data_IF_088943862336
#
_entry.id   IF_088943862336
#
_cell.length_a   1.000
_cell.length_b   1.000
_cell.length_c   1.000
_cell.angle_alpha   90.00
_cell.angle_beta   90.00
_cell.angle_gamma   90.00
#
_symmetry.space_group_name_H-M   'P 1'
#
loop_
_entity.id
_entity.type
_entity.pdbx_description
1 polymer ?
#
# COMPACT_ATOMS: atom_id res chain seq x y z
N UNK A 1 0.69 -11.33 4.87
CA UNK A 1 0.53 -10.83 3.53
C UNK A 1 -0.23 -11.62 2.39
N UNK A 2 -1.72 -11.31 2.50
CA UNK A 2 -2.37 -12.31 1.60
C UNK A 2 -3.31 -11.23 0.66
N UNK A 3 -2.39 -10.23 0.18
CA UNK A 3 -3.65 -9.73 -0.71
C UNK A 3 -3.78 -10.30 -2.03
N UNK A 4 -4.71 -10.36 -2.50
CA UNK A 4 -5.31 -11.05 -3.87
C UNK A 4 -5.30 -10.39 -4.82
N UNK A 5 -5.11 -11.00 -6.16
CA UNK A 5 -5.25 -9.56 -7.68
C UNK A 5 -6.46 -8.88 -7.44
N UNK A 6 -7.94 -9.81 -6.94
CA UNK A 6 -9.46 -8.85 -6.72
C UNK A 6 -9.43 -8.41 -5.78
N UNK A 7 -8.28 -7.61 -4.84
CA UNK A 7 -8.29 -7.09 -3.89
C UNK A 7 -7.70 -5.47 -4.56
N UNK A 8 -7.10 -5.53 -5.18
CA UNK A 8 -6.92 -4.55 -6.58
C UNK A 8 -7.65 -3.95 -6.89
N UNK A 9 -8.37 -3.14 -7.05
CA UNK A 9 -10.13 -2.35 -7.37
C UNK A 9 -9.43 -0.79 -7.86
N UNK A 10 -8.82 -0.86 -9.31
CA UNK A 10 -8.14 0.08 -10.15
C UNK A 10 -9.11 0.69 -10.60
N UNK A 11 -10.38 -0.01 -10.74
CA UNK A 11 -11.46 1.13 -11.72
C UNK A 11 -12.84 1.57 -11.36
N UNK A 12 -13.23 2.34 -11.90
CA UNK A 12 -14.26 3.19 -11.08
C UNK A 12 -13.61 4.82 -10.44
N UNK A 13 -14.64 5.27 -9.79
CA UNK A 13 -14.16 6.74 -9.45
C UNK A 13 -13.49 6.50 -8.14
N UNK A 14 -13.65 5.58 -7.59
CA UNK A 14 -12.53 5.45 -6.03
C UNK A 14 -11.73 4.63 -6.03
N UNK A 15 -11.05 4.05 -6.92
CA UNK A 15 -10.06 2.99 -6.74
C UNK A 15 -9.51 2.58 -5.88
N UNK A 16 -9.08 1.40 -4.80
CA UNK A 16 -9.03 0.83 -3.58
C UNK A 16 -8.21 -0.34 -3.21
N UNK A 17 -7.30 -0.60 -2.45
CA UNK A 17 -6.84 -1.80 -2.07
C UNK A 17 -8.16 -2.53 -1.32
N UNK A 18 -8.76 -3.18 -1.11
CA UNK A 18 -9.24 -4.01 -0.29
C UNK A 18 -8.14 -5.19 0.64
N UNK A 19 -8.47 -4.55 1.75
CA UNK A 19 -7.57 -6.02 2.70
C UNK A 19 -8.78 -6.26 3.92
N UNK A 20 -8.00 -7.61 3.39
CA UNK A 20 -9.77 -8.63 4.40
C UNK A 20 -9.56 -8.53 5.73
N UNK A 21 -10.65 -9.15 6.21
CA UNK A 21 -10.29 -9.59 7.73
C UNK A 21 -8.80 -10.27 8.18
N UNK A 22 -8.90 -11.87 6.84
CA UNK A 22 -7.73 -12.57 7.61
C UNK A 22 -6.09 -11.98 7.13
N UNK A 23 -6.44 -10.97 6.42
CA UNK A 23 -4.95 -10.26 5.94
C UNK A 23 -4.57 -9.13 7.14
N UNK A 24 -5.13 -8.44 7.92
CA UNK A 24 -5.07 -7.53 9.04
C UNK A 24 -5.24 -7.92 10.69
N UNK A 25 -3.74 -7.31 10.65
CA UNK A 25 -3.76 -7.40 12.75
C UNK A 25 -5.00 -6.60 12.87
N UNK A 26 -6.25 -7.51 13.45
CA UNK A 26 -7.39 -7.23 14.74
C UNK A 26 -8.61 -7.22 13.73
N UNK A 27 -8.86 -8.29 12.75
CA UNK A 27 -9.60 -8.52 12.49
C UNK A 27 -11.27 -7.85 11.52
N UNK A 28 -10.58 -6.70 11.39
CA UNK A 28 -11.80 -5.77 10.72
C UNK A 28 -11.10 -5.70 9.35
N UNK A 29 -11.79 -5.64 8.03
CA UNK A 29 -11.22 -5.15 6.83
C UNK A 29 -11.51 -3.63 6.85
N UNK A 30 -10.24 -3.22 5.69
CA UNK A 30 -10.39 -1.67 5.54
C UNK A 30 -10.00 -1.13 3.86
N UNK A 31 -10.27 -0.27 3.25
CA UNK A 31 -9.86 0.11 2.12
C UNK A 31 -8.80 1.24 2.27
N UNK A 32 -7.86 1.05 1.54
CA UNK A 32 -6.71 1.93 1.31
C UNK A 32 -7.03 2.51 -0.10
N UNK A 33 -6.89 4.02 -0.30
CA UNK A 33 -7.43 4.70 -1.01
C UNK A 33 -6.51 4.53 -1.76
N UNK A 34 -6.53 4.08 -3.32
CA UNK A 34 -5.70 3.91 -4.71
C UNK A 34 -5.53 6.09 -5.05
N UNK A 35 -7.38 5.94 -4.95
CA UNK A 35 -7.25 7.90 -5.75
C UNK A 35 -6.27 9.02 -4.88
N UNK A 36 -5.87 8.69 -4.17
CA UNK A 36 -4.87 9.56 -3.18
C UNK A 36 -3.57 9.23 -4.15
N UNK A 37 -2.91 8.84 -5.14
CA UNK A 37 -1.84 8.91 -5.52
C UNK A 37 -1.82 8.23 -7.24
N UNK A 38 -1.86 9.04 -7.93
CA UNK A 38 -1.84 8.80 -9.75
C UNK A 38 -0.79 7.96 -9.71
N UNK A 39 0.46 7.93 -9.23
CA UNK A 39 1.49 7.29 -9.34
C UNK A 39 1.60 5.54 -9.31
N UNK A 40 1.15 5.45 -7.18
CA UNK A 40 0.89 4.20 -7.19
C UNK A 40 -0.28 3.42 -7.76
N UNK A 41 -1.52 4.42 -8.22
CA UNK A 41 -2.75 3.25 -9.05
C UNK A 41 -2.50 2.86 -10.02
N UNK A 42 -1.63 3.38 -10.62
CA UNK A 42 -1.17 3.30 -12.28
C UNK A 42 -0.22 2.34 -11.88
N UNK A 43 0.96 1.68 -11.30
CA UNK A 43 1.72 0.92 -10.51
C UNK A 43 0.87 -0.05 -10.31
N UNK A 44 0.04 -0.23 -9.30
CA UNK A 44 -0.74 -1.37 -8.99
C UNK A 44 -1.38 -1.56 -10.34
N UNK A 45 -2.28 -0.93 -10.82
CA UNK A 45 -3.26 -1.16 -12.08
C UNK A 45 -2.11 -2.26 -13.24
N UNK A 46 -0.84 -1.72 -13.52
CA UNK A 46 -0.06 -2.33 -14.46
C UNK A 46 0.54 -3.65 -13.83
N UNK A 47 0.93 -3.54 -12.64
CA UNK A 47 1.09 -4.74 -12.13
C UNK A 47 0.02 -5.70 -11.76
N UNK A 48 -1.29 -5.57 -11.49
CA UNK A 48 -2.59 -6.41 -11.77
C UNK A 48 -2.49 -6.77 -12.90
N UNK A 49 -2.47 -5.68 -14.16
CA UNK A 49 -2.48 -6.47 -15.82
C UNK A 49 -1.39 -7.41 -15.65
N UNK A 50 -0.30 -7.30 -15.58
CA UNK A 50 0.97 -8.44 -15.48
C UNK A 50 0.85 -9.78 -15.07
N UNK A 51 0.09 -9.66 -13.50
CA UNK A 51 -0.51 -11.21 -13.11
C UNK A 51 -1.41 -11.28 -13.68
N UNK A 52 -2.51 -10.99 -14.75
CA UNK A 52 -3.56 -11.23 -15.03
C UNK A 52 -3.13 -11.92 -16.58
N UNK A 53 -1.91 -11.59 -17.05
CA UNK A 53 -1.35 -12.21 -18.12
C UNK A 53 -0.61 -13.23 -17.85
N UNK A 54 0.02 -13.39 -17.00
CA UNK A 54 0.62 -14.25 -16.51
C UNK A 54 -0.77 -16.18 -15.97
N UNK A 55 -1.91 -15.59 -16.53
CA UNK A 55 -2.81 -16.28 -16.13
C UNK A 55 -3.03 -16.44 -14.59
N UNK A 56 -3.05 -15.55 -14.04
CA UNK A 56 -3.34 -15.46 -12.33
C UNK A 56 -5.27 -14.60 -12.47
N UNK A 57 -5.95 -16.24 -11.74
CA UNK A 57 -6.98 -15.74 -11.42
C UNK A 57 -7.24 -14.27 -9.75
N UNK A 58 -8.60 -13.89 -9.72
CA UNK A 58 -8.92 -13.29 -8.60
C UNK A 58 -8.43 -13.69 -7.39
N UNK A 59 -7.90 -15.11 -7.26
CA UNK A 59 -7.85 -15.49 -5.69
C UNK A 59 -6.62 -15.81 -5.75
N UNK A 60 -5.78 -14.98 -6.55
CA UNK A 60 -4.30 -15.49 -6.42
C UNK A 60 -3.53 -14.69 -6.25
N UNK A 61 -2.41 -15.27 -5.74
CA UNK A 61 -1.41 -13.72 -4.90
C UNK A 61 -1.02 -12.47 -5.59
N UNK A 62 -1.44 -11.69 -4.92
CA UNK A 62 -1.30 -10.54 -5.60
C UNK A 62 0.63 -9.89 -5.72
N UNK A 63 1.02 -10.10 -4.77
CA UNK A 63 2.61 -10.19 -4.54
C UNK A 63 2.71 -11.88 -4.51
N UNK A 64 3.63 -12.22 -4.98
CA UNK A 64 3.78 -13.50 -5.54
C UNK A 64 5.29 -13.71 -5.90
N UNK A 65 6.02 -14.51 -5.38
CA UNK A 65 7.33 -15.59 -6.44
C UNK A 65 6.70 -16.02 -8.02
N UNK A 66 7.27 -15.66 -8.61
CA UNK A 66 6.91 -16.14 -9.79
C UNK A 66 7.98 -17.14 -10.31
N UNK A 67 8.34 -18.16 -10.83
CA UNK A 67 9.22 -19.10 -11.07
C UNK A 67 8.48 -19.71 -12.61
N UNK A 68 9.04 -19.43 -13.70
CA UNK A 68 8.65 -20.28 -15.05
C UNK A 68 8.18 -21.78 -14.42
N UNK A 69 7.61 -22.42 -15.42
CA UNK A 69 6.63 -23.18 -15.21
C UNK A 69 5.99 -23.72 -13.64
N UNK A 70 6.26 -23.00 -12.80
CA UNK A 70 5.83 -23.08 -11.22
C UNK A 70 4.52 -21.93 -10.84
N UNK A 71 3.50 -22.60 -10.33
CA UNK A 71 2.25 -21.97 -9.67
C UNK A 71 2.81 -20.75 -8.23
N UNK A 72 2.42 -20.08 -9.03
CA UNK A 72 3.11 -18.14 -8.12
C UNK A 72 2.60 -18.71 -6.90
N UNK A 73 3.41 -18.28 -5.61
CA UNK A 73 3.44 -18.55 -4.25
C UNK A 73 3.37 -17.16 -3.45
N UNK A 74 3.01 -17.07 -2.59
CA UNK A 74 2.72 -15.52 -2.20
C UNK A 74 4.37 -15.40 -1.34
N UNK A 75 4.51 -14.37 -1.38
CA UNK A 75 6.31 -14.27 -0.44
C UNK A 75 5.60 -14.11 0.94
N UNK A 76 7.01 -14.83 1.71
CA UNK A 76 7.08 -14.79 3.07
C UNK A 76 7.34 -13.68 3.58
N UNK A 77 7.25 -12.97 4.74
CA UNK A 77 7.35 -12.07 5.60
C UNK A 77 8.73 -12.44 5.50
N UNK A 78 9.70 -13.11 5.74
CA UNK A 78 11.04 -12.64 5.63
C UNK A 78 11.51 -12.79 4.23
N UNK A 79 11.23 -13.17 3.24
CA UNK A 79 11.21 -12.65 1.62
C UNK A 79 10.75 -11.22 1.16
N UNK A 80 9.79 -10.90 1.76
CA UNK A 80 8.81 -9.38 1.65
C UNK A 80 10.10 -8.30 2.44
N UNK A 81 10.40 -8.49 3.19
CA UNK A 81 11.79 -8.04 3.97
C UNK A 81 12.74 -7.40 3.37
N UNK A 82 13.52 -9.00 2.82
CA UNK A 82 14.75 -8.98 2.05
C UNK A 82 14.45 -8.31 0.43
N UNK A 83 13.61 -8.14 -0.13
CA UNK A 83 13.00 -7.51 -1.07
C UNK A 83 12.63 -6.07 -0.96
N UNK A 84 12.42 -5.66 0.09
CA UNK A 84 12.33 -4.19 0.31
C UNK A 84 13.84 -3.66 0.42
N UNK A 85 14.69 -4.59 1.61
CA UNK A 85 15.54 -4.28 1.88
C UNK A 85 16.46 -3.86 0.51
N UNK A 86 16.09 -4.78 -0.41
CA UNK A 86 17.02 -4.76 -1.88
C UNK A 86 16.35 -3.62 -2.67
N UNK A 87 15.22 -3.23 -2.61
CA UNK A 87 14.77 -1.90 -3.52
C UNK A 87 15.90 -0.60 -2.68
N UNK A 88 15.67 -0.78 -1.15
CA UNK A 88 16.26 0.45 -0.71
C UNK A 88 17.60 0.76 -0.85
N UNK A 89 18.30 -0.47 -1.21
CA UNK A 89 20.14 -0.39 -1.22
C UNK A 89 20.74 1.26 -2.36
N UNK A 90 19.97 1.54 -2.65
CA UNK A 90 20.14 2.93 -3.41
C UNK A 90 20.65 3.82 -2.38
N UNK A 91 19.92 4.23 -1.28
CA UNK A 91 20.12 4.84 -0.14
C UNK A 91 21.65 4.86 0.66
N UNK A 92 22.27 4.32 0.18
CA UNK A 92 23.75 4.05 0.84
C UNK A 92 23.25 2.89 2.48
N UNK A 93 24.40 2.32 2.86
CA UNK A 93 24.65 1.08 3.72
C UNK A 93 23.64 1.93 4.88
N UNK A 94 23.88 2.75 5.63
CA UNK A 94 23.68 3.83 6.63
C UNK A 94 22.41 3.20 7.16
N UNK A 95 21.83 3.75 6.28
CA UNK A 95 20.56 4.39 5.80
C UNK A 95 19.33 3.21 5.95
N UNK A 96 20.28 2.46 4.95
CA UNK A 96 19.16 0.73 5.02
C UNK A 96 19.30 0.02 6.18
N UNK A 97 20.49 0.44 7.27
CA UNK A 97 20.28 -0.34 8.76
C UNK A 97 19.40 0.24 9.37
N UNK A 98 19.06 1.20 9.08
CA UNK A 98 17.61 1.80 10.15
C UNK A 98 16.49 1.28 9.25
N UNK A 99 16.64 1.43 8.00
CA UNK A 99 15.15 1.06 7.27
C UNK A 99 14.58 -0.19 7.36
N UNK A 100 12.96 -0.57 7.53
CA UNK A 100 12.37 -1.48 7.71
C UNK A 100 11.06 -1.18 7.14
N UNK A 101 10.33 -2.20 6.45
CA UNK A 101 8.83 -2.41 5.84
C UNK A 101 8.34 -1.25 6.64
N UNK A 102 7.71 -1.51 7.60
CA UNK A 102 6.99 -0.84 8.37
C UNK A 102 6.98 0.84 8.57
N UNK A 103 8.61 0.97 8.05
CA UNK A 103 8.51 2.76 7.60
C UNK A 103 7.80 3.32 6.72
N UNK A 104 7.65 1.97 5.24
CA UNK A 104 6.65 2.81 4.21
C UNK A 104 5.09 3.02 4.48
N UNK A 105 4.77 3.02 5.87
CA UNK A 105 3.60 2.92 7.12
C UNK A 105 3.67 4.51 6.89
N UNK A 106 4.61 4.37 7.60
CA UNK A 106 5.06 5.83 7.95
C UNK A 106 5.11 6.97 7.27
N UNK A 107 5.80 6.61 5.95
CA UNK A 107 5.66 7.65 5.22
C UNK A 107 4.44 8.14 4.59
N UNK A 108 3.69 6.78 4.55
CA UNK A 108 2.04 7.08 4.06
C UNK A 108 1.28 7.90 4.73
N UNK A 109 1.39 7.54 6.39
CA UNK A 109 0.65 8.51 6.85
C UNK A 109 1.32 9.68 6.85
N UNK A 110 2.22 10.29 6.72
CA UNK A 110 2.94 11.69 6.97
C UNK A 110 3.07 12.39 5.70
N UNK A 111 2.74 11.60 4.71
CA UNK A 111 2.45 12.01 3.33
C UNK A 111 0.90 12.35 2.95
N UNK A 112 0.11 11.69 3.79
CA UNK A 112 -1.53 12.08 3.43
C UNK A 112 -1.65 12.50 4.55
N UNK A 113 -1.37 13.05 5.31
CA UNK A 113 -1.45 14.64 6.73
C UNK A 113 -1.39 15.81 5.48
N UNK A 114 0.43 15.51 4.98
CA UNK A 114 0.70 16.73 4.27
C UNK A 114 -0.39 17.21 3.19
N UNK A 115 -0.56 16.26 2.43
CA UNK A 115 -1.64 16.17 1.38
C UNK A 115 -2.99 16.84 1.77
N UNK A 116 -3.05 17.23 3.27
CA UNK A 116 -4.53 17.93 3.45
C UNK A 116 -5.42 16.45 3.85
N UNK A 117 -4.96 15.22 3.96
CA UNK A 117 -6.62 14.23 3.73
C UNK A 117 -6.41 14.34 5.26
N UNK A 118 -7.86 13.71 5.91
CA UNK A 118 -8.04 14.10 7.56
C UNK A 118 -7.81 12.76 8.04
N UNK A 119 -7.60 13.28 9.52
CA UNK A 119 -7.00 12.57 10.41
C UNK A 119 -8.14 11.41 10.42
N UNK A 120 -9.55 11.17 10.21
CA UNK A 120 -10.40 10.25 9.78
C UNK A 120 -9.49 8.76 9.17
N UNK A 121 -10.01 9.95 7.98
CA UNK A 121 -9.47 9.21 6.57
C UNK A 121 -8.07 8.43 6.46
N UNK A 122 -6.82 8.94 7.27
CA UNK A 122 -5.49 8.62 7.24
C UNK A 122 -5.59 7.39 8.27
N UNK A 123 -6.51 7.39 9.52
CA UNK A 123 -6.61 6.19 10.53
C UNK A 123 -7.46 5.41 9.59
N UNK A 124 -8.03 5.46 9.13
CA UNK A 124 -9.11 3.95 8.28
C UNK A 124 -7.84 3.50 7.09
N UNK A 125 -7.59 4.25 6.53
CA UNK A 125 -6.75 3.65 5.53
C UNK A 125 -5.27 2.88 6.21
N UNK A 126 -5.10 3.63 7.19
CA UNK A 126 -3.92 2.71 7.53
C UNK A 126 -4.29 1.32 8.37
N UNK A 127 -5.24 1.51 9.28
CA UNK A 127 -5.83 0.45 9.47
C UNK A 127 -5.27 0.21 11.39
N UNK A 128 -5.26 1.97 11.84
CA UNK A 128 -5.18 2.18 13.68
C UNK A 128 -6.28 1.75 13.91
N UNK A 129 -6.44 0.79 15.26
CA UNK A 129 -7.25 0.55 15.69
C UNK A 129 -7.29 2.01 17.06
N UNK A 130 -6.29 2.66 17.38
CA UNK A 130 -6.06 4.01 18.32
C UNK A 130 -5.39 5.02 17.39
N UNK A 131 -6.27 5.94 17.67
CA UNK A 131 -6.26 7.54 17.48
C UNK A 131 -4.92 8.12 17.81
N UNK A 132 -4.81 7.58 18.83
CA UNK A 132 -3.68 8.40 19.36
C UNK A 132 -2.14 8.36 18.62
N UNK A 133 -2.26 7.10 17.83
CA UNK A 133 -0.77 7.38 16.61
C UNK A 133 -0.58 7.81 15.97
N UNK A 134 -2.30 8.89 15.16
CA UNK A 134 -2.29 8.99 14.33
C UNK A 134 -2.40 10.95 14.68
N UNK A 135 -2.66 11.14 16.07
CA UNK A 135 -2.86 12.41 16.46
C UNK A 135 -1.48 13.34 16.35
N UNK A 136 -0.03 12.51 16.41
CA UNK A 136 1.09 12.80 16.56
C UNK A 136 1.46 13.38 15.37
N UNK A 137 0.72 13.45 14.46
CA UNK A 137 1.29 14.16 12.98
C UNK A 137 -0.22 15.09 12.73
N UNK A 138 -0.74 16.00 13.76
CA UNK A 138 -2.28 17.20 13.56
C UNK A 138 -0.95 18.45 13.39
N UNK A 139 -0.64 18.73 12.63
CA UNK A 139 -1.22 20.05 11.92
C UNK A 139 -1.13 20.52 10.40
N UNK A 140 -2.17 21.00 10.30
CA UNK A 140 -2.95 21.02 8.77
C UNK A 140 -4.04 20.18 8.14
N UNK A 141 -4.83 20.01 8.04
CA UNK A 141 -6.58 19.45 7.23
C UNK A 141 -7.20 20.09 6.73
N UNK A 142 -7.36 20.71 5.46
CA UNK A 142 -8.31 21.07 4.62
C UNK A 142 -8.79 20.47 3.53
N UNK A 143 -9.90 20.46 3.09
CA UNK A 143 -10.20 19.92 1.71
C UNK A 143 -10.59 18.79 0.49
N UNK A 144 -11.67 18.17 0.75
CA UNK A 144 -11.46 16.84 -0.18
C UNK A 144 -12.07 17.11 -1.69
N UNK A 145 -10.93 17.19 -2.61
CA UNK A 145 -10.79 16.58 -3.65
C UNK A 145 -11.41 14.92 -4.08
N UNK A 146 -12.88 15.18 -4.83
CA UNK A 146 -13.06 13.50 -5.62
C UNK A 146 -11.48 13.38 -6.65
N UNK A 147 -11.06 14.28 -7.01
CA UNK A 147 -9.96 13.75 -8.12
C UNK A 147 -9.22 13.08 -7.48
N UNK A 148 -8.48 12.22 -8.93
CA UNK A 148 -6.79 11.62 -8.20
C UNK A 148 -5.62 12.32 -8.22
N UNK A 149 -5.53 12.31 -6.74
CA UNK A 149 -3.93 13.47 -6.50
C UNK A 149 -3.06 12.56 -7.00
N UNK A 150 -1.83 13.80 -5.88
CA UNK A 150 -0.76 13.36 -6.33
C UNK A 150 -0.43 12.98 -5.03
N UNK A 151 0.25 12.29 -4.14
CA UNK A 151 0.37 12.01 -2.94
C UNK A 151 2.03 12.12 -2.32
N UNK A 152 2.51 11.69 -3.50
CA UNK A 152 4.31 11.59 -3.41
C UNK A 152 4.87 12.15 -4.28
N UNK A 153 3.89 13.11 -5.31
CA UNK A 153 4.84 14.33 -6.03
C UNK A 153 6.25 15.16 -5.35
N UNK A 154 6.93 15.38 -5.73
CA UNK A 154 8.11 16.14 -5.68
C UNK A 154 7.32 17.57 -4.67
N UNK A 155 7.48 18.16 -3.93
CA UNK A 155 7.11 19.30 -3.33
C UNK A 155 8.14 20.80 -4.71
#
# INVERSE_FOLDING_TARGET
ANLQVGDVRAEGDRPHLRIRVGAAKGGRSRRVPLWWDAGTLRDLAEWRRNRQDDGAGEAAPFVASRRPGRAAVALSRFTLRKRFRTACKCLGKQRLESLTIHHGRHTFISHALAGKRSLAEVRDAAGHANVSVTSAYLHVAVDADDRVGDLFAPA
#
